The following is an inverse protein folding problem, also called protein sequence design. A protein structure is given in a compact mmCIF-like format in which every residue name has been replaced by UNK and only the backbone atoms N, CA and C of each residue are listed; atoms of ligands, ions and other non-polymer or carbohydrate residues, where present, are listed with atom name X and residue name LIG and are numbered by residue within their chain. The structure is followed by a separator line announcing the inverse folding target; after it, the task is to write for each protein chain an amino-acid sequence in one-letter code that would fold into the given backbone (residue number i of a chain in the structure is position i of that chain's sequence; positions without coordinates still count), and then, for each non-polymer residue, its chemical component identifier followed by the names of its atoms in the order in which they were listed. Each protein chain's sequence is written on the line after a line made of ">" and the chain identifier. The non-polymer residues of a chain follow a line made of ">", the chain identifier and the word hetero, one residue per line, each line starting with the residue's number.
data_IF_819077414188
#
_entry.id   IF_819077414188
#
_cell.length_a   1.000
_cell.length_b   1.000
_cell.length_c   1.000
_cell.angle_alpha   90.00
_cell.angle_beta   90.00
_cell.angle_gamma   90.00
#
_symmetry.space_group_name_H-M   'P 1'
#
loop_
_entity.id
_entity.type
_entity.pdbx_description
1 polymer ?
#
# COMPACT_ATOMS: atom_id res chain seq x y z
N UNK A 1 40.46 10.96 -26.43
CA UNK A 1 39.58 11.75 -25.35
C UNK A 1 38.46 11.38 -25.43
N UNK A 2 37.93 10.64 -23.69
CA UNK A 2 37.03 10.17 -23.38
C UNK A 2 36.11 11.06 -22.43
N UNK A 3 34.49 11.26 -23.41
CA UNK A 3 33.79 12.33 -22.65
C UNK A 3 33.28 12.10 -21.44
N UNK A 4 33.24 12.18 -20.34
CA UNK A 4 32.21 11.90 -18.82
C UNK A 4 31.28 13.13 -18.94
N UNK A 5 30.07 12.07 -19.18
CA UNK A 5 29.13 12.41 -19.20
C UNK A 5 28.63 12.63 -17.26
N UNK A 6 28.26 14.04 -17.39
CA UNK A 6 28.17 14.32 -15.67
C UNK A 6 26.74 13.85 -15.59
N UNK A 7 26.40 12.82 -14.87
CA UNK A 7 24.90 12.87 -14.29
C UNK A 7 24.89 13.82 -12.91
N UNK A 8 24.37 14.62 -13.35
CA UNK A 8 23.92 15.65 -12.14
C UNK A 8 24.14 15.20 -10.73
N UNK A 9 24.45 16.16 -10.21
CA UNK A 9 24.81 15.96 -8.62
C UNK A 9 23.30 15.74 -7.98
N UNK A 10 22.85 14.70 -7.11
CA UNK A 10 21.89 14.55 -6.43
C UNK A 10 21.05 15.37 -5.64
N UNK A 11 20.06 16.37 -5.70
CA UNK A 11 19.67 17.29 -5.01
C UNK A 11 19.41 16.89 -3.90
N UNK A 12 19.67 16.98 -2.68
CA UNK A 12 19.43 16.27 -1.36
C UNK A 12 20.96 15.39 -0.83
N UNK A 13 20.14 15.06 0.44
CA UNK A 13 21.16 13.97 1.11
C UNK A 13 20.91 12.96 0.37
N UNK A 14 21.96 12.19 -0.55
CA UNK A 14 21.20 10.84 -0.81
C UNK A 14 21.77 9.52 0.58
N UNK A 15 20.66 9.37 1.50
CA UNK A 15 20.71 8.53 2.32
C UNK A 15 20.94 7.13 1.44
N UNK A 16 22.14 6.74 1.91
CA UNK A 16 21.87 5.21 1.75
C UNK A 16 21.54 4.97 2.79
N UNK A 17 20.47 4.27 2.13
CA UNK A 17 19.81 2.84 3.03
C UNK A 17 20.21 2.09 3.23
N UNK A 18 21.20 1.89 4.31
CA UNK A 18 21.82 0.50 4.62
C UNK A 18 21.49 -0.76 5.33
N UNK A 19 20.12 -0.25 5.23
CA UNK A 19 19.12 -1.66 5.88
C UNK A 19 18.14 -0.88 6.10
N UNK A 20 16.62 -1.59 5.43
CA UNK A 20 15.68 -1.63 5.41
C UNK A 20 15.48 -2.38 6.80
N UNK A 21 15.11 -1.32 7.84
CA UNK A 21 14.48 -1.96 9.16
C UNK A 21 12.88 -2.38 8.30
N UNK A 22 12.54 -3.34 9.71
CA UNK A 22 11.07 -4.47 9.41
C UNK A 22 9.86 -3.08 9.61
N UNK A 23 9.99 -1.87 9.85
CA UNK A 23 9.09 -0.97 10.61
C UNK A 23 9.08 0.04 8.99
N UNK A 24 10.27 -0.09 8.55
CA UNK A 24 9.93 0.82 7.13
C UNK A 24 9.60 0.13 6.38
N UNK A 25 9.80 -1.10 6.38
CA UNK A 25 9.01 -2.30 5.18
C UNK A 25 7.37 -2.14 5.48
N UNK A 26 7.20 -2.19 6.85
CA UNK A 26 5.84 -2.47 6.97
C UNK A 26 4.91 -0.90 6.74
N UNK A 27 5.59 0.06 7.36
CA UNK A 27 5.37 1.20 6.55
C UNK A 27 5.11 1.91 5.20
N UNK A 28 6.19 1.36 4.20
CA UNK A 28 5.94 1.55 2.68
C UNK A 28 4.96 0.63 2.47
N UNK A 29 4.89 -0.73 2.92
CA UNK A 29 3.79 -1.55 2.20
C UNK A 29 2.68 -1.04 2.50
N UNK A 30 2.08 -0.64 3.97
CA UNK A 30 0.99 0.20 4.23
C UNK A 30 0.85 1.59 3.24
N UNK A 31 1.56 2.06 3.11
CA UNK A 31 1.84 3.42 1.88
C UNK A 31 0.78 2.68 0.65
N UNK A 32 1.37 2.02 0.35
CA UNK A 32 1.32 1.05 -0.93
C UNK A 32 -0.23 0.62 -0.90
N UNK A 33 -0.67 -0.35 0.21
CA UNK A 33 -2.26 -0.64 0.04
C UNK A 33 -3.01 0.55 0.05
N UNK A 34 -2.54 1.60 0.34
CA UNK A 34 -3.56 3.16 1.06
C UNK A 34 -3.55 3.80 -0.59
N UNK A 35 -2.34 4.04 -0.72
CA UNK A 35 -2.59 5.07 -1.82
C UNK A 35 -2.04 4.22 -3.47
N UNK A 36 -2.09 3.27 -3.69
CA UNK A 36 -1.86 2.89 -5.03
C UNK A 36 -2.84 3.14 -5.78
N UNK A 37 -3.11 3.91 -6.67
CA UNK A 37 -4.54 4.12 -7.24
C UNK A 37 -5.02 2.79 -8.13
N UNK A 38 -4.06 1.67 -8.76
CA UNK A 38 -4.24 0.09 -9.17
C UNK A 38 -5.14 -0.49 -8.14
N UNK A 39 -4.64 0.00 -6.90
CA UNK A 39 -5.83 -0.64 -5.43
C UNK A 39 -7.25 -0.35 -5.62
N UNK A 40 -7.34 1.25 -6.03
CA UNK A 40 -8.59 2.14 -5.61
C UNK A 40 -9.71 0.99 -5.96
N UNK A 41 -10.28 0.34 -6.90
CA UNK A 41 -11.37 -0.66 -7.03
C UNK A 41 -11.40 -1.90 -6.16
N UNK A 42 -10.10 -2.34 -6.30
CA UNK A 42 -10.20 -3.31 -4.84
C UNK A 42 -10.63 -2.89 -3.79
N UNK A 43 -9.87 -1.92 -3.54
CA UNK A 43 -10.32 -1.63 -1.82
C UNK A 43 -11.71 -0.92 -1.49
N UNK A 44 -12.61 -0.26 -2.69
CA UNK A 44 -14.07 -0.06 -3.01
C UNK A 44 -14.53 -1.41 -2.57
N UNK A 45 -14.29 -2.17 -3.28
CA UNK A 45 -14.79 -3.68 -3.03
C UNK A 45 -14.91 -4.25 -1.48
N UNK A 46 -13.85 -4.49 -1.17
CA UNK A 46 -13.49 -4.64 -0.25
C UNK A 46 -13.93 -4.05 0.90
N UNK A 47 -14.16 -2.74 1.20
CA UNK A 47 -14.77 -1.50 2.00
C UNK A 47 -16.45 -1.71 1.68
N UNK A 48 -17.07 -2.22 1.00
CA UNK A 48 -18.49 -2.86 0.87
C UNK A 48 -18.74 -3.83 0.87
N UNK A 49 -17.50 -5.08 1.13
CA UNK A 49 -18.21 -6.36 1.17
C UNK A 49 -18.01 -6.74 2.83
N UNK A 50 -16.97 -5.35 3.91
CA UNK A 50 -16.55 -4.96 5.45
C UNK A 50 -18.06 -4.31 5.95
N UNK A 51 -18.43 -3.32 5.02
CA UNK A 51 -19.87 -2.54 5.26
C UNK A 51 -21.05 -3.89 5.14
N UNK A 52 -20.90 -4.58 4.48
CA UNK A 52 -22.01 -5.85 5.02
C UNK A 52 -22.12 -6.50 6.00
N UNK A 53 -21.09 -6.58 6.45
CA UNK A 53 -20.93 -7.48 7.91
C UNK A 53 -20.69 -6.87 8.71
N UNK A 54 -21.37 -5.13 8.36
CA UNK A 54 -21.33 -4.63 10.07
C UNK A 54 -23.33 -4.10 9.95
N UNK A 55 -23.25 -3.80 11.39
CA UNK A 55 -24.78 -3.42 11.67
C UNK A 55 -25.27 -2.34 10.54
N UNK A 56 -26.67 -2.19 10.00
CA UNK A 56 -26.31 -1.35 8.71
C UNK A 56 -27.03 0.51 9.96
N UNK A 57 -26.46 0.46 10.73
CA UNK A 57 -26.20 1.28 11.42
C UNK A 57 -25.07 2.47 11.54
N UNK A 58 -24.21 1.02 11.17
CA UNK A 58 -22.58 1.46 11.53
C UNK A 58 -22.13 2.27 10.50
N UNK A 59 -21.86 3.58 10.48
CA UNK A 59 -21.24 4.38 8.93
C UNK A 59 -19.59 4.43 9.69
N UNK A 60 -18.48 4.26 8.33
CA UNK A 60 -17.52 3.74 8.80
C UNK A 60 -16.84 5.16 9.19
N UNK A 61 -16.25 5.60 10.24
CA UNK A 61 -15.02 6.83 9.91
C UNK A 61 -13.45 6.38 8.95
N UNK A 62 -13.17 7.48 8.71
CA UNK A 62 -11.91 7.22 7.79
C UNK A 62 -10.81 6.76 9.09
N UNK A 63 -10.52 6.66 10.18
CA UNK A 63 -10.04 5.80 10.69
C UNK A 63 -10.27 4.47 10.66
N UNK A 64 -11.96 3.85 10.77
CA UNK A 64 -12.21 2.86 10.90
C UNK A 64 -11.78 2.41 9.10
N UNK A 65 -11.84 2.94 8.38
CA UNK A 65 -11.21 2.36 6.83
C UNK A 65 -9.60 2.28 6.79
N UNK A 66 -8.98 3.09 7.69
CA UNK A 66 -7.35 3.58 7.55
C UNK A 66 -7.14 1.65 7.81
N UNK A 67 -7.85 1.26 9.44
CA UNK A 67 -7.93 0.75 10.28
C UNK A 67 -8.16 -0.84 9.70
N UNK A 68 -8.90 -0.90 9.17
CA UNK A 68 -9.30 -2.03 7.99
C UNK A 68 -8.38 -2.68 6.82
N UNK A 69 -7.96 -1.01 6.24
CA UNK A 69 -6.76 -1.37 5.04
C UNK A 69 -5.71 -1.89 5.69
N UNK A 70 -5.30 -1.44 6.85
CA UNK A 70 -3.95 -1.47 7.76
C UNK A 70 -3.74 -3.02 7.86
N UNK A 71 -4.93 -3.73 8.32
CA UNK A 71 -5.38 -4.79 8.80
C UNK A 71 -5.49 -6.23 8.30
N UNK A 72 -6.56 -5.88 7.31
CA UNK A 72 -7.42 -7.21 6.45
C UNK A 72 -7.48 -6.88 4.88
N UNK A 73 -7.13 -5.79 4.35
CA UNK A 73 -7.17 -5.70 2.79
C UNK A 73 -5.69 -6.26 2.24
N UNK A 74 -4.94 -6.70 2.76
CA UNK A 74 -3.57 -7.58 2.30
C UNK A 74 -4.52 -9.05 1.82
N UNK A 75 -4.68 -9.96 3.19
CA UNK A 75 -5.12 -10.82 3.02
C UNK A 75 -6.55 -11.22 2.20
N UNK A 76 -7.50 -9.99 2.18
CA UNK A 76 -8.48 -10.07 1.19
C UNK A 76 -7.82 -10.23 0.01
N UNK A 77 -7.17 -9.11 -0.48
CA UNK A 77 -6.29 -9.26 -1.52
C UNK A 77 -5.96 -10.56 -2.48
N UNK A 78 -4.89 -10.97 -1.59
CA UNK A 78 -4.78 -12.69 -1.74
C UNK A 78 -5.28 -13.21 -2.23
N UNK A 79 -6.51 -13.28 -1.37
CA UNK A 79 -7.53 -14.65 -1.53
C UNK A 79 -8.50 -13.65 -2.82
N UNK A 80 -8.76 -12.96 -3.37
CA UNK A 80 -9.46 -12.15 -4.62
C UNK A 80 -8.57 -12.30 -5.74
N UNK A 81 -7.53 -12.00 -5.30
CA UNK A 81 -6.42 -12.11 -7.14
C UNK A 81 -6.38 -13.69 -7.44
N UNK A 82 -6.93 -14.28 -8.51
CA UNK A 82 -6.55 -15.65 -8.56
C UNK A 82 -5.29 -16.08 -8.56
N UNK A 83 -4.91 -17.55 -8.18
CA UNK A 83 -3.28 -17.78 -8.13
C UNK A 83 -3.37 -17.90 -10.07
N UNK A 84 -2.80 -17.01 -10.56
CA UNK A 84 -2.37 -16.81 -11.73
C UNK A 84 -1.12 -17.69 -11.20
N UNK A 85 -1.07 -19.01 -11.49
CA UNK A 85 0.46 -19.49 -11.97
C UNK A 85 1.24 -18.56 -12.48
N UNK A 86 2.29 -18.68 -12.48
CA UNK A 86 3.28 -17.90 -13.02
C UNK A 86 4.04 -19.19 -13.90
#
# INVERSE_FOLDING_TARGET
>A
MAKKKSAGEPIGKAITIGRFDNQLLVQAHRYVLRHCDELEDFRKVFLDEEKIKLPHTTNLTQSDVDRLTNRSFADWLEQKVPHYDV
#
